data_IF_882092528201
#
_entry.id   IF_882092528201
#
_cell.length_a   1.000
_cell.length_b   1.000
_cell.length_c   1.000
_cell.angle_alpha   90.00
_cell.angle_beta   90.00
_cell.angle_gamma   90.00
#
_symmetry.space_group_name_H-M   'P 1'
#
loop_
_entity.id
_entity.type
_entity.pdbx_description
1 polymer ?
#
# COMPACT_ATOMS: atom_id res chain seq x y z
N UNK A 1 0.21 -2.12 -1.58
CA UNK A 1 0.20 -0.66 -2.84
C UNK A 1 -0.22 0.59 -2.04
N UNK A 2 0.11 0.89 -3.52
CA UNK A 2 0.35 2.29 -3.19
C UNK A 2 -0.44 3.41 -3.65
N UNK A 3 -0.90 4.00 -3.06
CA UNK A 3 -2.49 4.76 -3.84
C UNK A 3 -2.49 6.20 -4.40
N UNK A 4 -2.36 6.69 -5.45
CA UNK A 4 -2.22 7.41 -6.68
C UNK A 4 -3.16 8.60 -6.24
N UNK A 5 -2.41 9.57 -6.05
CA UNK A 5 -3.44 10.68 -6.42
C UNK A 5 -4.50 11.24 -5.15
N UNK A 6 -4.58 11.92 -4.28
CA UNK A 6 -4.88 12.14 -3.55
C UNK A 6 -6.83 12.43 -3.64
N UNK A 7 -6.73 13.32 -5.09
CA UNK A 7 -8.29 13.02 -5.43
C UNK A 7 -8.52 11.90 -5.72
N UNK A 8 -8.16 11.06 -6.75
CA UNK A 8 -8.48 9.79 -7.09
C UNK A 8 -8.84 8.48 -5.68
N UNK A 9 -8.03 8.77 -4.76
CA UNK A 9 -8.58 8.05 -3.43
C UNK A 9 -9.82 8.18 -2.80
N UNK A 10 -9.87 9.75 -3.12
CA UNK A 10 -10.97 10.12 -2.26
C UNK A 10 -12.50 9.88 -3.02
N UNK A 11 -12.16 9.98 -4.33
CA UNK A 11 -13.68 9.61 -5.23
C UNK A 11 -13.86 8.02 -5.46
N UNK A 12 -12.62 7.45 -5.22
CA UNK A 12 -12.65 5.64 -5.79
C UNK A 12 -12.23 4.84 -3.75
N UNK A 13 -12.63 5.75 -2.98
CA UNK A 13 -11.99 4.93 -1.74
C UNK A 13 -13.02 3.92 -1.27
N UNK A 14 -14.25 3.70 -1.97
CA UNK A 14 -14.70 2.64 -1.43
C UNK A 14 -14.94 1.59 -2.52
N UNK A 15 -14.42 1.21 -3.83
CA UNK A 15 -14.00 0.74 -4.51
C UNK A 15 -12.83 0.55 -4.29
N UNK A 16 -11.49 1.08 -4.00
CA UNK A 16 -10.29 0.54 -3.39
C UNK A 16 -10.70 -0.34 -2.25
N UNK A 17 -11.28 0.17 -1.12
CA UNK A 17 -11.16 -0.51 0.25
C UNK A 17 -11.87 -2.30 -0.14
N UNK A 18 -12.87 -2.21 -0.99
CA UNK A 18 -13.44 -3.67 -1.64
C UNK A 18 -12.31 -4.33 -2.49
N UNK A 19 -11.20 -4.08 -3.29
CA UNK A 19 -10.32 -4.58 -4.13
C UNK A 19 -9.74 -5.92 -3.36
N UNK A 20 -9.36 -5.83 -2.68
CA UNK A 20 -8.35 -6.38 -1.66
C UNK A 20 -8.61 -8.31 -1.15
N UNK A 21 -9.75 -8.52 -1.04
CA UNK A 21 -10.25 -9.76 -0.57
C UNK A 21 -9.78 -11.20 -1.16
N UNK A 22 -9.10 -11.00 -2.03
CA UNK A 22 -7.94 -12.02 -2.53
C UNK A 22 -6.77 -11.77 -1.49
N UNK A 23 -6.13 -10.80 -1.30
CA UNK A 23 -5.32 -10.79 -0.30
C UNK A 23 -5.01 -11.50 1.01
N UNK A 24 -3.93 -11.83 1.17
CA UNK A 24 -3.89 -12.45 2.52
C UNK A 24 -3.35 -11.09 3.71
N UNK A 25 -2.59 -10.25 2.80
CA UNK A 25 -2.11 -9.00 3.71
C UNK A 25 -2.29 -7.90 2.76
N UNK A 26 -2.56 -7.04 3.22
CA UNK A 26 -2.25 -5.53 2.07
C UNK A 26 -1.27 -4.84 2.92
N UNK A 27 0.11 -4.42 2.62
CA UNK A 27 1.02 -3.71 2.93
C UNK A 27 0.51 -1.67 2.04
N UNK A 28 0.07 -1.53 3.21
CA UNK A 28 -0.52 0.38 2.32
C UNK A 28 0.90 1.07 2.61
N UNK A 29 1.30 1.89 1.30
CA UNK A 29 2.30 2.81 1.40
C UNK A 29 1.54 3.90 1.59
N UNK A 30 2.59 4.96 1.68
CA UNK A 30 1.99 6.32 1.08
C UNK A 30 1.48 6.96 0.00
N UNK A 31 0.58 7.81 0.03
CA UNK A 31 -0.08 7.97 -0.98
C UNK A 31 1.17 8.88 -2.21
N UNK A 32 1.43 8.37 -3.28
CA UNK A 32 1.63 9.40 -4.53
C UNK A 32 0.89 10.54 -5.22
N UNK A 33 1.63 11.31 -4.65
CA UNK A 33 0.52 12.87 -4.73
C UNK A 33 0.84 12.98 -6.41
N UNK A 34 1.12 12.45 -7.33
CA UNK A 34 1.79 13.00 -8.41
C UNK A 34 1.65 14.28 -8.99
N UNK A 35 1.66 15.57 -8.30
CA UNK A 35 1.69 16.35 -8.35
C UNK A 35 1.00 17.74 -7.89
N UNK A 36 0.29 16.23 -7.11
CA UNK A 36 -1.00 17.33 -6.34
C UNK A 36 -0.45 17.81 -4.68
N UNK A 37 -1.39 19.07 -4.35
CA UNK A 37 -0.91 19.30 -2.97
C UNK A 37 -1.01 18.47 -2.07
N UNK A 38 -0.49 18.59 -1.18
CA UNK A 38 -0.91 17.37 0.32
C UNK A 38 -2.34 18.20 1.02
N UNK A 39 -3.42 16.66 0.61
CA UNK A 39 -4.50 16.76 1.48
C UNK A 39 -4.30 16.93 2.90
N UNK A 40 -4.49 18.09 3.61
CA UNK A 40 -4.68 17.45 5.19
C UNK A 40 -5.28 16.91 5.85
N UNK A 41 -6.27 16.68 5.39
CA UNK A 41 -7.54 16.28 5.35
C UNK A 41 -7.71 14.69 5.26
N UNK A 42 -6.83 14.36 4.76
CA UNK A 42 -6.61 12.74 4.14
C UNK A 42 -5.79 12.26 5.42
N UNK A 43 -6.46 10.55 5.58
CA UNK A 43 -5.25 10.41 6.95
C UNK A 43 -5.18 8.82 6.14
N UNK A 44 -4.46 8.59 6.11
CA UNK A 44 -4.04 7.08 6.03
C UNK A 44 -4.11 5.77 6.72
N UNK A 45 -4.54 6.63 8.03
CA UNK A 45 -4.91 5.39 8.54
C UNK A 45 -6.89 4.96 8.37
N UNK A 46 -7.37 5.74 8.01
CA UNK A 46 -8.96 5.92 7.52
C UNK A 46 -8.78 4.97 6.38
N UNK A 47 -7.98 5.15 5.30
CA UNK A 47 -8.14 4.07 4.75
C UNK A 47 -7.58 2.99 4.77
N UNK A 48 -6.59 2.87 5.28
CA UNK A 48 -6.49 1.46 6.20
C UNK A 48 -7.32 0.45 7.08
N UNK A 49 -8.06 1.32 7.59
CA UNK A 49 -9.60 0.61 7.99
C UNK A 49 -10.18 0.51 7.24
N UNK A 50 -10.78 1.29 6.54
CA UNK A 50 -11.73 0.73 5.46
C UNK A 50 -11.59 -0.28 4.44
N UNK A 51 -10.19 -0.59 4.25
CA UNK A 51 -9.78 -1.68 3.86
C UNK A 51 -9.60 -3.55 4.35
N UNK A 52 -9.56 -2.86 5.51
CA UNK A 52 -9.41 -3.79 6.81
C UNK A 52 -11.05 -4.51 6.56
N UNK A 53 -12.22 -3.96 7.20
CA UNK A 53 -13.14 -3.75 7.03
C UNK A 53 -13.84 -4.28 5.46
N UNK A 54 -13.78 -3.49 4.34
CA UNK A 54 -14.13 -4.19 3.41
C UNK A 54 -13.63 -5.03 2.17
N UNK A 55 -12.55 -5.05 2.67
CA UNK A 55 -12.11 -6.42 2.30
C UNK A 55 -11.55 -7.41 2.88
N UNK A 56 -11.74 -7.69 4.15
CA UNK A 56 -11.79 -8.46 5.24
C UNK A 56 -10.26 -8.77 5.41
N UNK A 57 -9.00 -8.58 5.51
CA UNK A 57 -7.74 -8.62 5.22
C UNK A 57 -7.05 -7.95 6.30
N UNK A 58 -5.99 -8.28 7.00
CA UNK A 58 -4.99 -7.46 7.46
C UNK A 58 -4.13 -6.44 6.86
N UNK A 59 -3.95 -4.99 7.27
CA UNK A 59 -3.49 -4.28 6.79
C UNK A 59 -2.54 -3.43 7.58
N UNK A 60 -1.21 -3.39 7.09
CA UNK A 60 0.24 -3.39 7.97
C UNK A 60 0.92 -2.27 7.09
N UNK A 61 0.66 -0.75 7.56
CA UNK A 61 0.94 0.36 7.20
C UNK A 61 2.85 0.75 6.51
N UNK A 62 2.64 0.78 6.05
CA UNK A 62 4.41 1.17 5.31
C UNK A 62 4.21 3.11 5.21
N UNK A 63 5.65 2.95 6.05
CA UNK A 63 6.06 4.83 6.16
C UNK A 63 6.76 5.12 4.74
N UNK A 64 7.54 4.05 4.71
CA UNK A 64 9.02 4.35 3.29
C UNK A 64 9.43 3.15 3.15
N UNK A 65 10.29 3.42 2.07
CA UNK A 65 11.18 2.16 1.23
C UNK A 65 11.63 1.37 2.37
N UNK A 66 12.48 2.05 3.43
CA UNK A 66 12.97 1.87 4.72
C UNK A 66 12.72 0.49 5.29
N UNK A 67 11.00 0.77 5.49
CA UNK A 67 9.97 0.66 6.51
C UNK A 67 9.07 -0.57 5.39
N UNK A 68 9.74 -0.80 4.38
CA UNK A 68 9.16 -2.05 3.58
C UNK A 68 10.02 -2.69 3.25
N UNK A 69 11.52 -2.78 3.15
CA UNK A 69 12.64 -3.61 3.51
C UNK A 69 12.62 -4.30 4.73
N UNK A 70 12.45 -3.88 5.72
CA UNK A 70 12.81 -4.08 7.05
C UNK A 70 11.29 -5.39 7.48
N UNK A 71 10.45 -5.03 6.63
CA UNK A 71 9.22 -5.20 7.05
C UNK A 71 9.04 -7.28 6.40
N UNK A 72 9.83 -7.23 5.06
CA UNK A 72 10.26 -8.19 4.31
C UNK A 72 10.94 -9.05 4.86
N UNK A 73 11.91 -8.30 5.36
CA UNK A 73 13.38 -9.09 5.88
C UNK A 73 12.79 -9.99 7.19
N UNK A 74 12.39 -9.02 7.76
CA UNK A 74 11.05 -10.17 9.10
C UNK A 74 10.29 -11.05 8.84
N UNK A 75 9.36 -10.76 7.64
CA UNK A 75 7.93 -11.50 7.66
C UNK A 75 7.93 -12.69 7.07
N UNK A 76 9.32 -12.39 5.43
CA UNK A 76 9.07 -13.10 4.04
C UNK A 76 9.26 -14.25 4.57
N UNK A 77 8.44 -15.60 4.38
CA UNK A 77 8.74 -17.10 4.32
C UNK A 77 8.56 -17.46 2.80
N UNK A 78 9.16 -18.55 2.70
CA UNK A 78 9.32 -19.37 1.54
C UNK A 78 7.76 -19.53 0.94
N UNK A 79 7.34 -19.30 -0.40
CA UNK A 79 6.04 -19.87 -1.29
C UNK A 79 5.25 -18.76 -0.84
N UNK A 80 5.94 -17.23 -1.05
CA UNK A 80 4.90 -16.02 -0.90
C UNK A 80 4.77 -15.54 -2.07
N UNK A 81 3.73 -14.71 -2.89
CA UNK A 81 3.80 -13.88 -3.66
C UNK A 81 3.52 -12.77 -3.11
N UNK A 82 4.18 -11.55 -4.06
CA UNK A 82 4.63 -10.53 -4.30
C UNK A 82 3.67 -9.84 -4.53
N UNK A 83 3.08 -8.88 -4.35
CA UNK A 83 2.67 -8.34 -6.08
C UNK A 83 2.65 -6.42 -5.73
N UNK A 84 3.03 -5.79 -6.21
CA UNK A 84 3.45 -4.57 -6.19
C UNK A 84 2.28 -3.84 -6.82
N UNK A 85 1.19 -2.65 -6.67
CA UNK A 85 0.22 -2.29 -7.46
C UNK A 85 0.49 -0.76 -6.81
N UNK A 86 0.67 -0.03 -8.33
CA UNK A 86 0.54 1.83 -7.45
C UNK A 86 1.65 2.24 -8.77
N UNK A 87 1.44 2.95 -9.36
CA UNK A 87 1.89 3.90 -10.59
C UNK A 87 2.83 5.19 -10.28
N UNK A 88 3.37 4.93 -8.81
CA UNK A 88 4.71 5.87 -8.75
C UNK A 88 5.58 4.96 -7.97
N UNK A 89 6.12 5.25 -6.84
CA UNK A 89 7.77 5.01 -6.44
C UNK A 89 7.43 3.38 -6.06
N UNK A 90 6.72 2.82 -5.73
CA UNK A 90 6.46 1.33 -5.40
C UNK A 90 7.08 0.43 -6.04
N UNK A 91 7.15 1.30 -7.51
CA UNK A 91 7.47 -0.37 -8.52
C UNK A 91 8.77 -0.30 -8.52
N UNK A 92 9.42 0.70 -8.21
CA UNK A 92 10.76 0.70 -7.70
C UNK A 92 11.64 -0.39 -6.46
N UNK A 93 10.54 0.61 -5.88
CA UNK A 93 10.86 0.08 -4.62
C UNK A 93 11.09 -2.10 -4.36
N UNK A 94 9.90 -2.16 -4.81
CA UNK A 94 9.90 -3.55 -5.32
C UNK A 94 10.72 -4.64 -6.11
N UNK A 95 11.14 -3.52 -7.31
CA UNK A 95 12.54 -4.24 -8.15
C UNK A 95 13.44 -3.68 -7.25
N UNK A 96 14.20 -3.09 -6.42
CA UNK A 96 15.20 -3.19 -5.50
C UNK A 96 15.16 -4.10 -4.22
N UNK A 97 13.83 -4.79 -3.95
CA UNK A 97 13.64 -5.61 -3.13
C UNK A 97 13.81 -6.95 -3.79
N UNK A 98 14.22 -7.72 -4.80
CA UNK A 98 14.96 -8.04 -5.19
C UNK A 98 16.24 -8.50 -4.69
N UNK A 99 16.83 -7.66 -5.10
CA UNK A 99 18.74 -7.46 -4.70
C UNK A 99 19.04 -7.32 -3.46
N UNK A 100 17.77 -6.82 -2.42
CA UNK A 100 18.18 -6.47 -1.05
C UNK A 100 17.92 -7.52 -0.32
N UNK A 101 17.02 -8.64 -0.62
CA UNK A 101 16.06 -10.01 0.01
C UNK A 101 17.14 -11.16 -0.66
#
# INVERSE_FOLDING_TARGET
FQPHRYSRVKNLKEEFSSSFSLADIVLLCPIYAAGEKKDKNFKVDHLANLIAENSKVQVVKINDKIDLTLYFKKNLINDEIIVGMGAGSVSKWIYDLEKTI
#
